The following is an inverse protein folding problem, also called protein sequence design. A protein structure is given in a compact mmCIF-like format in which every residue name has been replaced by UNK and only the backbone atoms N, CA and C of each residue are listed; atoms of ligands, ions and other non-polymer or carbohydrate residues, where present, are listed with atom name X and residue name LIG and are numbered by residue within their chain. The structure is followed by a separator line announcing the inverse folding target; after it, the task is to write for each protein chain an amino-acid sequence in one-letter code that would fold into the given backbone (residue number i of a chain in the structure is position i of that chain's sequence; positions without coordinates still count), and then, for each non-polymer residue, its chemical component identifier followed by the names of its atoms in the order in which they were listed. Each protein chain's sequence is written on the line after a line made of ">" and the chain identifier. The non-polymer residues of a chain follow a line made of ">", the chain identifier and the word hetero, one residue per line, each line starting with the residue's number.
data_IF_203360414061
#
_entry.id   IF_203360414061
#
_cell.length_a   1.000
_cell.length_b   1.000
_cell.length_c   1.000
_cell.angle_alpha   90.00
_cell.angle_beta   90.00
_cell.angle_gamma   90.00
#
_symmetry.space_group_name_H-M   'P 1'
#
loop_
_entity.id
_entity.type
_entity.pdbx_description
1 polymer ?
#
# COMPACT_ATOMS: atom_id res chain seq x y z
N UNK A 1 -21.09 -5.85 -2.75
CA UNK A 1 -21.13 -6.94 -2.35
C UNK A 1 -20.61 -7.29 -0.92
N UNK A 2 -19.53 -6.54 -1.03
CA UNK A 2 -18.86 -5.97 0.86
C UNK A 2 -19.59 -5.29 1.38
N UNK A 3 -19.84 -4.17 0.87
CA UNK A 3 -20.89 -3.81 1.72
C UNK A 3 -22.52 -4.20 2.04
N UNK A 4 -22.48 -4.68 1.18
CA UNK A 4 -24.27 -5.87 1.55
C UNK A 4 -24.19 -6.53 2.74
N UNK A 5 -22.33 -7.40 2.49
CA UNK A 5 -22.11 -8.20 3.94
C UNK A 5 -21.52 -7.76 5.32
N UNK A 6 -20.87 -6.48 4.91
CA UNK A 6 -20.65 -5.58 5.84
C UNK A 6 -20.74 -4.22 5.92
N UNK A 7 -22.21 -4.15 6.51
CA UNK A 7 -22.79 -2.69 6.18
C UNK A 7 -22.11 -1.73 7.15
N UNK A 8 -21.73 -2.16 7.90
CA UNK A 8 -20.72 -1.07 9.22
C UNK A 8 -19.24 -0.23 8.90
N UNK A 9 -19.25 -1.07 7.98
CA UNK A 9 -17.46 -0.53 7.55
C UNK A 9 -17.68 0.03 6.27
N UNK A 10 -16.99 1.13 5.94
CA UNK A 10 -16.28 1.64 4.25
C UNK A 10 -15.29 0.79 3.65
N UNK A 11 -15.63 0.10 3.01
CA UNK A 11 -14.15 -0.39 2.42
C UNK A 11 -13.42 0.53 1.74
N UNK A 12 -12.25 0.04 2.13
CA UNK A 12 -11.05 0.19 1.17
C UNK A 12 -11.21 -0.27 -0.35
N UNK A 13 -10.79 0.44 -1.42
CA UNK A 13 -10.84 -0.91 -2.70
C UNK A 13 -10.27 -1.73 -2.92
N UNK A 14 -8.65 -1.75 -2.21
CA UNK A 14 -7.67 -2.62 -2.06
C UNK A 14 -8.54 -4.21 -1.50
N UNK A 15 -9.58 -3.50 -0.44
CA UNK A 15 -10.47 -4.80 0.40
C UNK A 15 -11.27 -6.25 -0.80
N UNK A 16 -11.32 -5.61 -1.23
CA UNK A 16 -11.12 -6.73 -3.58
C UNK A 16 -10.06 -8.17 -3.06
N UNK A 17 -8.89 -7.64 -3.34
CA UNK A 17 -8.05 -8.30 -3.12
C UNK A 17 -7.79 -9.57 -2.05
N UNK A 18 -8.32 -9.00 -1.19
CA UNK A 18 -8.14 -9.79 0.51
C UNK A 18 -9.33 -10.52 0.52
N UNK A 19 -10.18 -10.32 -0.04
CA UNK A 19 -12.07 -10.97 0.62
C UNK A 19 -12.58 -11.53 -0.75
N UNK A 20 -12.19 -11.15 -1.86
CA UNK A 20 -12.49 -12.15 -3.26
C UNK A 20 -10.65 -12.13 -3.86
N UNK A 21 -10.25 -12.92 -3.80
CA UNK A 21 -9.44 -12.80 -4.58
C UNK A 21 -9.45 -13.82 -5.33
N UNK A 22 -10.29 -15.05 -5.17
CA UNK A 22 -10.45 -15.81 -6.26
C UNK A 22 -11.20 -15.18 -7.67
N UNK A 23 -12.31 -14.34 -7.01
CA UNK A 23 -13.15 -13.89 -7.89
C UNK A 23 -11.74 -12.87 -8.75
N UNK A 24 -11.43 -12.12 -7.92
CA UNK A 24 -10.50 -10.98 -8.85
C UNK A 24 -9.48 -11.98 -9.72
N UNK A 25 -8.82 -12.90 -9.38
CA UNK A 25 -7.83 -13.97 -10.41
C UNK A 25 -8.57 -13.82 -11.47
N UNK A 26 -9.68 -14.74 -11.74
CA UNK A 26 -10.80 -15.45 -12.34
C UNK A 26 -11.34 -14.09 -13.38
N UNK A 27 -11.28 -12.94 -13.07
CA UNK A 27 -11.50 -11.83 -13.78
C UNK A 27 -10.24 -11.18 -14.69
N UNK A 28 -9.05 -11.65 -13.94
CA UNK A 28 -7.54 -10.59 -14.34
C UNK A 28 -7.33 -11.55 -15.85
N UNK A 29 -6.44 -10.64 -16.83
CA UNK A 29 -5.53 -11.43 -17.55
C UNK A 29 -4.30 -11.19 -17.30
N UNK A 30 -3.86 -12.38 -17.11
CA UNK A 30 -2.29 -12.90 -16.47
C UNK A 30 -1.75 -12.48 -18.09
N UNK A 31 -1.49 -11.68 -19.25
CA UNK A 31 -0.98 -11.64 -19.97
C UNK A 31 -0.93 -9.66 -20.19
N UNK A 32 -1.89 -9.39 -19.80
CA UNK A 32 -1.72 -7.66 -19.62
C UNK A 32 -2.27 -7.61 -18.33
N UNK A 33 -1.55 -7.19 -17.21
CA UNK A 33 -1.68 -6.93 -15.73
C UNK A 33 -1.85 -5.08 -15.63
N UNK A 34 -2.12 -5.15 -14.01
CA UNK A 34 -2.00 -3.56 -13.98
C UNK A 34 -0.88 -2.91 -14.50
N UNK A 35 0.16 -3.52 -14.13
CA UNK A 35 1.87 -3.23 -14.18
C UNK A 35 1.42 -2.46 -16.17
N UNK A 36 1.39 -3.43 -16.76
CA UNK A 36 1.37 -3.54 -18.26
C UNK A 36 0.65 -2.16 -18.48
N UNK A 37 -0.10 -1.77 -18.26
CA UNK A 37 -1.35 -0.89 -17.96
C UNK A 37 -0.67 0.45 -17.62
N UNK A 38 -0.14 0.44 -16.47
CA UNK A 38 1.05 1.37 -16.15
C UNK A 38 1.97 1.80 -16.89
N UNK A 39 2.80 0.64 -17.14
CA UNK A 39 3.91 1.13 -18.91
C UNK A 39 3.59 1.97 -19.61
N UNK A 40 2.38 1.38 -20.23
CA UNK A 40 2.17 1.48 -21.73
C UNK A 40 1.51 3.15 -21.65
N UNK A 41 1.29 3.51 -20.55
CA UNK A 41 -0.06 4.69 -20.11
C UNK A 41 0.96 6.25 -20.06
N UNK A 42 1.62 5.93 -18.48
CA UNK A 42 2.15 6.86 -17.60
C UNK A 42 3.20 7.28 -18.18
N UNK A 43 4.29 6.90 -19.09
CA UNK A 43 5.18 7.58 -19.74
C UNK A 43 5.10 8.04 -21.24
N UNK A 44 4.11 7.94 -21.45
CA UNK A 44 3.42 8.22 -22.69
C UNK A 44 2.57 9.37 -22.38
N UNK A 45 1.90 9.71 -21.49
CA UNK A 45 0.73 10.30 -20.99
C UNK A 45 1.84 11.81 -20.53
N UNK A 46 2.56 11.72 -19.43
CA UNK A 46 3.88 12.73 -19.48
C UNK A 46 4.25 13.33 -20.33
N UNK A 47 5.02 12.97 -21.47
CA UNK A 47 6.08 13.33 -22.39
C UNK A 47 4.79 14.04 -23.53
N UNK A 48 3.86 13.08 -23.89
CA UNK A 48 2.55 14.16 -24.84
C UNK A 48 2.43 15.49 -23.89
N UNK A 49 1.89 15.31 -22.57
CA UNK A 49 1.96 16.50 -22.01
C UNK A 49 3.03 17.25 -22.09
N UNK A 50 4.35 17.35 -21.41
CA UNK A 50 5.20 17.91 -21.60
C UNK A 50 5.38 18.75 -22.97
N UNK A 51 5.62 18.04 -23.89
CA UNK A 51 5.58 17.96 -25.76
C UNK A 51 4.49 19.31 -25.67
N UNK A 52 3.13 19.03 -25.43
CA UNK A 52 2.61 20.40 -25.73
C UNK A 52 2.61 20.81 -25.33
N UNK A 53 2.84 21.38 -23.46
CA UNK A 53 3.47 22.74 -23.14
C UNK A 53 4.61 23.25 -23.29
N UNK A 54 5.45 22.25 -24.09
CA UNK A 54 6.49 23.50 -25.25
C UNK A 54 6.21 24.15 -26.18
N UNK A 55 5.14 23.55 -26.90
CA UNK A 55 4.83 23.60 -28.21
C UNK A 55 4.34 24.92 -27.99
N UNK A 56 3.11 25.35 -27.08
CA UNK A 56 1.92 25.99 -26.91
C UNK A 56 1.72 26.98 -25.28
N UNK A 57 2.79 26.62 -24.98
CA UNK A 57 2.66 27.20 -23.59
C UNK A 57 1.33 26.79 -22.63
N UNK A 58 0.32 26.62 -23.44
CA UNK A 58 -0.65 26.06 -22.40
C UNK A 58 -0.55 24.77 -21.71
N UNK A 59 -0.97 24.85 -20.01
CA UNK A 59 -1.10 23.10 -19.29
C UNK A 59 -2.22 23.05 -19.65
N UNK A 60 -2.77 21.78 -20.11
CA UNK A 60 -3.80 20.98 -20.13
C UNK A 60 -4.10 20.51 -18.62
N UNK A 61 -4.98 20.72 -18.12
CA UNK A 61 -5.82 20.24 -16.65
C UNK A 61 -5.46 18.67 -16.73
N UNK A 62 -5.62 17.63 -17.97
CA UNK A 62 -5.69 16.20 -17.68
C UNK A 62 -4.43 15.89 -17.73
N UNK A 63 -3.61 16.49 -18.74
CA UNK A 63 -2.21 16.19 -18.99
C UNK A 63 -1.06 16.03 -17.98
N UNK A 64 -1.19 17.20 -16.64
CA UNK A 64 -0.67 16.78 -15.52
C UNK A 64 -0.86 16.63 -14.69
N UNK A 65 -2.30 16.24 -14.58
CA UNK A 65 -3.33 15.66 -13.43
C UNK A 65 -2.77 14.44 -12.43
N UNK A 66 -1.87 15.17 -11.41
CA UNK A 66 -1.66 14.14 -10.51
C UNK A 66 -2.54 13.45 -9.59
N UNK A 67 -3.70 13.89 -10.02
CA UNK A 67 -4.69 13.80 -9.40
C UNK A 67 -4.48 14.37 -7.68
N UNK A 68 -5.37 13.65 -6.83
CA UNK A 68 -5.78 14.43 -5.24
C UNK A 68 -4.10 14.27 -4.45
N UNK A 69 -3.40 13.90 -5.34
CA UNK A 69 -1.87 13.27 -4.29
C UNK A 69 -1.18 14.50 -4.29
N UNK A 70 -1.26 15.58 -5.61
CA UNK A 70 -0.18 16.44 -5.37
C UNK A 70 -0.97 17.36 -4.66
N UNK A 71 -1.59 18.14 -4.44
CA UNK A 71 -2.50 18.94 -4.00
C UNK A 71 -2.42 18.40 -2.46
N UNK A 72 -2.47 16.92 -1.85
CA UNK A 72 -2.21 16.12 -0.63
C UNK A 72 -0.70 16.43 -0.30
N UNK A 73 0.18 16.31 -1.26
CA UNK A 73 1.70 16.82 -0.69
C UNK A 73 2.05 18.11 -0.23
N UNK A 74 1.19 19.19 -1.07
CA UNK A 74 1.15 20.11 -0.95
C UNK A 74 0.72 20.69 0.29
N UNK A 75 -0.14 20.62 0.79
CA UNK A 75 -0.98 20.81 1.47
C UNK A 75 -0.22 20.32 3.09
N UNK A 76 0.16 19.16 3.04
CA UNK A 76 1.05 18.27 4.00
C UNK A 76 2.15 19.12 3.97
N UNK A 77 2.79 19.51 3.07
CA UNK A 77 4.27 20.56 3.27
C UNK A 77 4.00 21.72 4.01
N UNK A 78 2.73 22.45 3.20
CA UNK A 78 2.15 23.79 3.64
C UNK A 78 2.24 23.39 5.41
N UNK A 79 1.49 22.37 5.50
CA UNK A 79 1.17 22.23 7.26
C UNK A 79 2.22 22.04 7.97
N UNK A 80 3.54 20.78 8.02
CA UNK A 80 4.31 21.07 8.24
C UNK A 80 5.32 22.35 8.40
N UNK A 81 4.94 23.18 7.46
CA UNK A 81 6.26 24.85 7.08
C UNK A 81 5.60 25.44 8.10
N UNK A 82 4.04 25.79 7.63
CA UNK A 82 3.44 26.82 8.27
C UNK A 82 2.75 26.74 9.95
N UNK A 83 3.33 25.28 10.58
CA UNK A 83 2.63 24.83 11.82
C UNK A 83 0.96 25.16 12.00
N UNK A 84 0.10 25.07 10.55
CA UNK A 84 -1.18 25.26 10.86
C UNK A 84 -2.23 23.81 11.25
N UNK A 85 -1.50 22.78 12.01
CA UNK A 85 -2.53 21.88 12.56
C UNK A 85 -3.56 20.94 11.73
N UNK A 86 -3.62 21.21 10.37
CA UNK A 86 -4.22 20.39 9.85
C UNK A 86 -4.25 19.86 9.65
N UNK A 87 -5.35 18.68 9.84
CA UNK A 87 -5.99 17.37 9.83
C UNK A 87 -5.71 16.43 8.16
N UNK A 88 -4.63 15.55 8.64
CA UNK A 88 -4.13 14.43 7.10
C UNK A 88 -4.70 13.29 7.98
N UNK A 89 -4.93 12.16 6.97
CA UNK A 89 -4.94 10.53 6.87
C UNK A 89 -3.10 10.23 6.61
N UNK A 90 -2.42 10.13 7.66
CA UNK A 90 -0.95 9.41 7.63
C UNK A 90 -0.93 8.24 7.77
N UNK A 91 -0.11 7.63 7.47
CA UNK A 91 0.86 6.52 7.96
C UNK A 91 1.76 6.58 8.96
N UNK A 92 1.89 6.10 10.29
CA UNK A 92 2.38 6.31 11.02
C UNK A 92 2.86 5.11 12.05
N UNK A 93 3.83 4.91 13.22
CA UNK A 93 4.03 4.04 13.97
C UNK A 93 2.64 4.42 15.09
N UNK A 94 2.16 3.24 15.00
CA UNK A 94 1.08 3.01 16.61
C UNK A 94 1.14 4.04 17.52
N UNK A 95 1.88 3.39 18.73
CA UNK A 95 2.58 3.88 19.72
C UNK A 95 1.22 3.95 20.89
N UNK A 96 0.15 3.10 20.24
CA UNK A 96 -0.86 3.05 21.15
C UNK A 96 -2.05 3.69 21.53
N UNK A 97 -1.92 4.12 19.60
CA UNK A 97 -3.02 5.34 19.40
C UNK A 97 -4.42 3.92 19.14
N UNK A 98 -4.12 2.84 18.37
CA UNK A 98 -5.12 1.67 18.51
C UNK A 98 -4.49 1.13 19.75
N UNK A 99 -5.15 0.60 20.38
CA UNK A 99 -4.96 0.18 21.81
C UNK A 99 -4.94 -1.53 21.58
N UNK A 100 -5.37 -1.80 20.56
CA UNK A 100 -5.65 -3.14 20.52
C UNK A 100 -4.64 -3.95 19.14
N UNK A 101 -4.17 -2.89 18.89
CA UNK A 101 -2.71 -3.29 17.68
C UNK A 101 -1.51 -2.83 18.36
N UNK A 102 -0.22 -3.63 17.72
CA UNK A 102 1.39 -3.94 18.66
C UNK A 102 1.37 -2.05 18.47
N UNK A 103 2.38 -2.20 19.31
CA UNK A 103 2.94 -0.39 19.92
C UNK A 103 3.92 0.15 18.67
N UNK A 104 4.46 -0.88 18.13
CA UNK A 104 5.23 -0.57 17.07
C UNK A 104 5.12 -0.93 15.45
N UNK A 105 2.99 -1.08 15.46
CA UNK A 105 2.31 -1.83 14.20
C UNK A 105 2.89 -0.13 13.44
N UNK A 106 3.42 0.13 12.30
CA UNK A 106 2.85 0.70 11.30
C UNK A 106 1.33 1.03 10.72
N UNK A 107 0.57 1.75 11.18
CA UNK A 107 -1.24 2.23 11.08
C UNK A 107 -1.51 3.48 10.47
N UNK A 108 -2.17 3.57 9.18
CA UNK A 108 -3.00 4.99 9.03
C UNK A 108 -4.12 5.13 9.86
N UNK A 109 -3.80 6.25 10.11
CA UNK A 109 -3.99 7.24 11.46
C UNK A 109 -4.51 8.58 10.74
N UNK A 110 -5.67 9.10 11.27
CA UNK A 110 -5.42 11.14 11.41
C UNK A 110 -5.18 11.60 12.30
N UNK A 111 -3.95 12.51 11.94
CA UNK A 111 -3.30 13.62 12.64
C UNK A 111 -3.45 14.71 12.57
N UNK A 112 -2.95 15.73 13.70
CA UNK A 112 -3.15 17.03 13.24
C UNK A 112 -1.56 16.81 12.89
N UNK A 113 -1.39 18.01 11.88
CA UNK A 113 -0.06 18.16 11.38
C UNK A 113 0.85 19.81 11.58
N UNK A 114 1.84 19.80 12.15
CA UNK A 114 2.57 20.84 12.43
C UNK A 114 4.09 20.94 12.71
N UNK A 115 4.46 21.73 12.69
CA UNK A 115 6.07 21.94 12.93
C UNK A 115 6.82 21.03 13.10
N UNK A 116 5.99 20.58 13.78
CA UNK A 116 7.22 19.54 15.30
C UNK A 116 6.36 18.01 14.51
N UNK A 117 5.70 17.83 13.28
CA UNK A 117 5.43 16.65 13.23
C UNK A 117 3.89 16.45 13.43
N UNK A 118 3.88 15.16 13.17
CA UNK A 118 1.99 14.46 13.47
C UNK A 118 2.05 14.29 14.99
N UNK A 119 1.22 15.13 15.32
CA UNK A 119 0.09 14.92 16.66
C UNK A 119 -1.41 13.80 16.61
N UNK A 120 -1.00 12.51 16.64
CA UNK A 120 -1.91 11.15 16.19
C UNK A 120 -3.00 11.39 16.98
N UNK A 121 -4.18 11.15 16.44
CA UNK A 121 -6.07 11.26 17.39
C UNK A 121 -5.53 9.89 17.27
N UNK A 122 -6.26 9.50 18.95
CA UNK A 122 -6.15 8.49 19.79
C UNK A 122 -7.59 7.70 18.79
N UNK A 123 -7.62 6.49 18.58
CA UNK A 123 -8.58 5.73 18.35
C UNK A 123 -9.31 4.58 19.83
N UNK A 124 -10.25 4.05 19.81
CA UNK A 124 -10.63 2.95 19.92
C UNK A 124 -10.29 1.89 19.84
N UNK A 125 -10.61 0.59 20.54
CA UNK A 125 -10.33 -0.70 19.88
C UNK A 125 -10.79 -1.15 18.88
N UNK A 126 -9.97 -1.58 17.56
CA UNK A 126 -10.97 -1.97 16.39
C UNK A 126 -11.32 -3.05 16.38
N UNK A 127 -12.30 -3.38 15.80
CA UNK A 127 -13.54 -4.83 15.69
C UNK A 127 -12.55 -6.04 15.44
N UNK A 128 -12.35 -7.38 15.93
CA UNK A 128 -11.81 -8.31 15.48
C UNK A 128 -11.66 -8.95 14.57
N UNK A 129 -12.93 -8.27 13.37
CA UNK A 129 -12.65 -8.68 12.03
C UNK A 129 -11.65 -7.76 11.14
N UNK A 130 -11.73 -6.76 11.54
CA UNK A 130 -10.21 -6.07 11.19
C UNK A 130 -9.29 -6.17 11.66
N UNK A 131 -9.40 -6.24 12.43
CA UNK A 131 -7.55 -6.83 13.85
C UNK A 131 -7.47 -7.49 13.05
N UNK A 132 -7.69 -8.99 13.02
CA UNK A 132 -7.50 -10.31 12.36
C UNK A 132 -6.64 -10.03 11.09
N UNK A 133 -7.13 -9.11 10.04
CA UNK A 133 -6.87 -8.82 8.57
C UNK A 133 -5.89 -8.12 8.81
N UNK A 134 -5.84 -6.78 9.73
CA UNK A 134 -4.56 -6.06 9.84
C UNK A 134 -3.45 -6.47 10.50
N UNK A 135 -3.44 -7.74 11.01
CA UNK A 135 -2.45 -8.44 12.22
C UNK A 135 -1.85 -9.16 11.01
N UNK A 136 -2.88 -10.01 10.49
CA UNK A 136 -2.06 -11.07 8.91
C UNK A 136 -1.37 -10.12 8.40
N UNK A 137 -1.60 -8.98 7.72
CA UNK A 137 -0.91 -8.39 7.06
C UNK A 137 0.35 -7.92 7.60
N UNK A 138 0.25 -7.33 8.84
CA UNK A 138 1.43 -6.79 9.43
C UNK A 138 2.66 -8.03 9.79
N UNK A 139 1.73 -8.95 10.51
CA UNK A 139 3.12 -9.97 10.38
C UNK A 139 3.69 -10.94 9.47
N UNK A 140 2.83 -10.77 8.03
CA UNK A 140 3.22 -11.00 6.77
C UNK A 140 4.82 -10.21 6.25
N UNK A 141 4.60 -9.08 6.67
CA UNK A 141 5.33 -7.50 6.80
C UNK A 141 6.71 -7.90 7.05
N UNK A 142 6.35 -8.15 8.52
CA UNK A 142 7.39 -8.13 9.47
C UNK A 142 8.38 -9.22 8.78
N UNK A 143 8.02 -10.29 8.59
CA UNK A 143 8.16 -11.87 8.30
C UNK A 143 9.56 -11.50 7.07
N UNK A 144 8.22 -11.00 5.72
CA UNK A 144 8.96 -10.66 4.71
C UNK A 144 10.28 -9.52 5.30
N UNK A 145 10.85 -8.67 5.69
CA UNK A 145 11.41 -7.37 6.23
C UNK A 145 12.70 -8.10 6.54
N UNK A 146 12.45 -8.88 7.85
CA UNK A 146 13.10 -9.98 8.55
C UNK A 146 14.21 -10.90 7.92
N UNK A 147 13.18 -11.61 6.89
CA UNK A 147 13.64 -12.70 6.31
C UNK A 147 14.74 -12.02 4.78
N UNK A 148 14.43 -10.91 4.35
CA UNK A 148 15.22 -10.25 3.72
C UNK A 148 16.36 -9.16 4.19
N UNK A 149 16.62 -9.22 5.32
CA UNK A 149 17.41 -8.58 5.89
C UNK A 149 18.54 -9.60 6.61
N UNK A 150 18.08 -10.45 7.19
CA UNK A 150 18.70 -11.78 7.74
C UNK A 150 18.99 -12.95 6.38
N UNK A 151 18.87 -13.02 5.26
CA UNK A 151 19.25 -13.57 4.48
C UNK A 151 18.31 -15.39 4.10
N UNK A 152 17.22 -14.65 4.59
CA UNK A 152 16.09 -16.20 5.62
C UNK A 152 15.45 -16.59 4.56
N UNK A 153 15.70 -18.11 3.38
CA UNK A 153 14.30 -18.10 2.57
C UNK A 153 13.05 -18.47 3.65
N UNK A 154 13.43 -19.53 4.45
CA UNK A 154 12.39 -19.80 5.30
C UNK A 154 10.98 -18.88 5.88
N UNK A 155 12.11 -17.43 6.04
CA UNK A 155 10.89 -16.36 7.30
C UNK A 155 10.59 -15.88 5.85
N UNK A 156 11.05 -15.92 4.59
CA UNK A 156 10.05 -14.86 3.50
C UNK A 156 9.20 -16.12 2.74
N UNK A 157 9.31 -17.50 3.32
CA UNK A 157 8.31 -18.00 2.65
C UNK A 157 7.23 -18.36 3.31
N UNK A 158 7.60 -18.11 5.20
CA UNK A 158 6.67 -17.99 6.07
C UNK A 158 5.55 -16.70 5.60
N UNK A 159 6.73 -15.43 5.24
CA UNK A 159 5.86 -13.92 4.93
C UNK A 159 5.00 -14.11 4.34
N UNK A 160 5.19 -14.86 2.60
CA UNK A 160 4.21 -15.02 1.59
C UNK A 160 3.16 -16.41 2.19
N UNK A 161 3.68 -17.48 2.50
CA UNK A 161 2.34 -18.21 3.07
C UNK A 161 1.50 -17.37 3.88
N UNK A 162 1.93 -16.58 4.82
CA UNK A 162 1.01 -15.83 5.85
C UNK A 162 0.19 -14.80 4.64
N UNK A 163 0.29 -14.01 3.35
CA UNK A 163 -0.23 -13.10 2.95
C UNK A 163 -1.54 -13.71 2.66
N UNK A 164 -2.61 -12.80 2.49
CA UNK A 164 -3.70 -13.09 2.50
C UNK A 164 -4.63 -14.07 1.48
N UNK A 165 -3.63 -13.00 -0.06
CA UNK A 165 -3.77 -13.23 -1.35
C UNK A 165 -3.39 -14.51 -1.79
N UNK A 166 -2.47 -15.18 -1.08
CA UNK A 166 -1.69 -16.62 -1.85
C UNK A 166 -2.40 -17.87 -0.73
N UNK A 167 -3.35 -18.87 -1.92
CA UNK A 167 -3.74 -19.90 -1.21
C UNK A 167 -3.52 -20.50 -0.80
N UNK A 168 -1.88 -21.22 -0.48
CA UNK A 168 -1.35 -22.10 -0.05
C UNK A 168 0.23 -21.81 -0.22
N UNK A 169 0.81 -22.93 0.91
CA UNK A 169 2.29 -22.64 1.04
C UNK A 169 2.84 -23.15 -0.31
N UNK A 170 2.44 -24.30 -0.71
CA UNK A 170 3.18 -24.70 -2.41
C UNK A 170 2.55 -23.74 -3.14
N UNK A 171 2.07 -22.52 -3.22
CA UNK A 171 1.92 -21.79 -4.15
C UNK A 171 2.95 -20.55 -4.05
N UNK A 172 2.57 -20.35 -2.60
CA UNK A 172 3.66 -18.99 -2.25
C UNK A 172 5.23 -19.84 -2.12
N UNK A 173 4.95 -21.11 -2.31
CA UNK A 173 6.72 -21.56 -2.72
C UNK A 173 7.54 -21.09 -4.22
N UNK A 174 6.34 -21.60 -5.02
CA UNK A 174 6.47 -21.22 -6.43
C UNK A 174 6.37 -19.79 -6.76
N UNK A 175 5.69 -18.56 -6.41
CA UNK A 175 5.65 -17.61 -6.20
C UNK A 175 7.35 -16.80 -5.92
N UNK A 176 7.92 -17.54 -4.60
CA UNK A 176 8.72 -17.21 -3.99
C UNK A 176 10.17 -17.42 -5.20
N UNK A 177 10.10 -18.65 -5.77
CA UNK A 177 11.64 -19.27 -6.61
C UNK A 177 11.16 -18.62 -7.88
N UNK A 178 10.03 -18.32 -8.44
CA UNK A 178 10.17 -17.65 -9.85
C UNK A 178 10.53 -16.07 -9.47
N UNK A 179 10.30 -15.23 -8.05
CA UNK A 179 10.75 -14.10 -8.03
C UNK A 179 12.29 -13.78 -7.74
N UNK A 180 12.29 -14.84 -6.97
CA UNK A 180 14.30 -14.98 -6.85
C UNK A 180 15.05 -14.97 -8.21
N UNK A 181 14.28 -15.97 -8.76
CA UNK A 181 15.04 -16.00 -10.62
C UNK A 181 14.90 -14.99 -11.16
N UNK A 182 13.44 -14.05 -11.21
CA UNK A 182 13.60 -13.08 -11.81
C UNK A 182 14.01 -11.86 -11.71
N UNK A 183 14.11 -11.90 -10.31
CA UNK A 183 14.69 -10.71 -9.90
C UNK A 183 16.76 -10.79 -9.13
N UNK A 184 16.91 -12.11 -9.99
CA UNK A 184 18.36 -12.42 -9.71
C UNK A 184 19.18 -10.75 -9.90
N UNK A 185 19.97 -10.68 -8.81
CA UNK A 185 21.14 -9.38 -8.78
C UNK A 185 20.72 -8.72 -7.77
N UNK A 186 19.09 -8.27 -8.06
CA UNK A 186 18.03 -6.83 -7.25
C UNK A 186 17.60 -7.52 -5.84
N UNK A 187 17.47 -8.96 -6.03
CA UNK A 187 17.13 -9.35 -4.37
C UNK A 187 18.11 -8.98 -3.53
N UNK A 188 18.21 -9.83 -1.99
CA UNK A 188 18.98 -9.97 -1.33
C UNK A 188 19.11 -11.46 -1.64
N UNK A 189 20.22 -12.15 -1.34
CA UNK A 189 20.62 -14.08 -1.41
C UNK A 189 19.92 -14.44 -0.43
N UNK A 190 18.85 -15.29 -0.80
CA UNK A 190 18.40 -16.44 0.31
C UNK A 190 18.95 -17.66 0.48
N UNK A 191 19.43 -17.94 1.73
CA UNK A 191 19.62 -19.14 2.48
C UNK A 191 18.85 -19.86 3.36
#
# INVERSE_FOLDING_TARGET
>A
EIMENFPEYLPNTYLNYYLQAKEFVEHSDPNHTRANEVEETREKNLFDGIDHYLKTGEVDANTFYAGSHGDWIADLSAALKNDTKARFLIITENRGAIPNMPYDAMVELPAYIGKNGPEVIARDNIPLFQQGLMMQQLNSEKLLVEGCVEGSYEKVLQAFTLNKTVPSMSVAKAILDDMIEANKGYWPELH
#
